data_IF_816644620911
#
_entry.id   IF_816644620911
#
_cell.length_a   1.000
_cell.length_b   1.000
_cell.length_c   1.000
_cell.angle_alpha   90.00
_cell.angle_beta   90.00
_cell.angle_gamma   90.00
#
_symmetry.space_group_name_H-M   'P 1'
#
loop_
_entity.id
_entity.type
_entity.pdbx_description
1 polymer ?
#
# COMPACT_ATOMS: atom_id res chain seq x y z
N UNK A 1 17.52 -19.71 15.47
CA UNK A 1 16.72 -18.91 14.77
C UNK A 1 17.50 -18.62 13.49
N UNK A 2 17.31 -19.46 12.06
CA UNK A 2 18.44 -19.46 11.33
C UNK A 2 17.88 -20.34 9.86
N UNK A 3 16.02 -20.85 10.06
CA UNK A 3 16.21 -21.44 8.90
C UNK A 3 15.92 -20.87 7.12
N UNK A 4 15.66 -21.75 6.41
CA UNK A 4 16.26 -21.60 5.13
C UNK A 4 15.00 -20.04 4.83
N UNK A 5 13.96 -20.07 5.38
CA UNK A 5 12.97 -19.58 5.13
C UNK A 5 12.63 -17.96 5.88
N UNK A 6 13.47 -18.34 6.88
CA UNK A 6 13.74 -16.90 7.44
C UNK A 6 15.26 -16.24 6.69
N UNK A 7 15.65 -16.30 6.12
CA UNK A 7 16.91 -15.95 4.93
C UNK A 7 15.97 -15.20 4.12
N UNK A 8 15.13 -16.22 3.13
CA UNK A 8 14.56 -15.85 2.13
C UNK A 8 13.49 -14.62 2.61
N UNK A 9 12.98 -14.68 3.63
CA UNK A 9 12.52 -13.91 3.86
C UNK A 9 12.76 -11.91 4.59
N UNK A 10 14.43 -12.45 5.14
CA UNK A 10 15.38 -11.21 5.48
C UNK A 10 15.69 -10.47 4.05
N UNK A 11 15.89 -11.39 3.17
CA UNK A 11 16.26 -10.92 1.49
C UNK A 11 15.01 -9.81 1.06
N UNK A 12 14.37 -10.67 0.78
CA UNK A 12 12.65 -10.09 0.53
C UNK A 12 12.29 -8.79 1.33
N UNK A 13 12.58 -8.63 2.35
CA UNK A 13 12.38 -7.52 3.14
C UNK A 13 13.30 -6.30 2.78
N UNK A 14 14.75 -7.02 2.94
CA UNK A 14 16.27 -5.81 2.21
C UNK A 14 15.84 -5.23 1.48
N UNK A 15 14.85 -6.36 0.18
CA UNK A 15 14.68 -5.85 -1.16
C UNK A 15 14.04 -4.65 -1.06
N UNK A 16 12.67 -4.77 -0.27
CA UNK A 16 11.49 -4.09 -0.05
C UNK A 16 11.45 -2.36 0.56
N UNK A 17 12.71 -2.49 1.28
CA UNK A 17 12.66 -1.60 2.29
C UNK A 17 14.02 -0.83 2.28
N UNK A 18 15.01 -1.67 0.94
CA UNK A 18 15.97 -0.49 0.16
C UNK A 18 15.60 -0.03 -0.88
N UNK A 19 14.29 -0.74 -1.41
CA UNK A 19 13.38 0.15 -2.31
C UNK A 19 12.42 1.63 -1.94
N UNK A 20 12.66 1.82 -0.39
CA UNK A 20 11.32 3.10 -0.21
C UNK A 20 11.98 4.39 -0.31
N UNK A 21 13.57 4.49 -0.45
CA UNK A 21 14.32 5.78 -1.17
C UNK A 21 13.79 5.77 -2.51
N UNK A 22 13.93 5.05 -3.21
CA UNK A 22 13.64 4.84 -4.67
C UNK A 22 12.21 5.20 -4.87
N UNK A 23 11.00 4.49 -3.96
CA UNK A 23 9.76 4.92 -4.34
C UNK A 23 9.26 6.40 -3.89
N UNK A 24 9.90 6.82 -2.54
CA UNK A 24 10.08 8.17 -2.32
C UNK A 24 10.32 9.09 -3.98
N UNK A 25 11.68 9.03 -4.18
CA UNK A 25 11.81 9.26 -5.19
C UNK A 25 10.86 9.86 -6.56
N UNK A 26 10.59 7.79 -6.95
CA UNK A 26 9.51 7.69 -7.93
C UNK A 26 8.35 8.67 -7.73
N UNK A 27 8.04 8.73 -6.75
CA UNK A 27 6.77 9.65 -6.04
C UNK A 27 6.64 11.10 -6.29
N UNK A 28 8.07 11.73 -5.84
CA UNK A 28 8.45 13.00 -6.20
C UNK A 28 8.66 13.38 -7.92
N UNK A 29 8.93 12.60 -8.58
CA UNK A 29 9.18 12.58 -10.04
C UNK A 29 7.78 12.27 -11.01
N UNK A 30 7.02 11.44 -10.48
CA UNK A 30 5.53 11.17 -10.75
C UNK A 30 4.79 12.82 -10.52
N UNK A 31 5.25 13.57 -9.33
CA UNK A 31 4.61 14.77 -9.20
C UNK A 31 3.27 14.67 -9.45
N UNK A 32 2.43 15.41 -9.85
CA UNK A 32 0.89 15.89 -10.00
C UNK A 32 0.09 14.19 -10.45
N UNK A 33 1.03 13.61 -11.59
CA UNK A 33 0.28 12.71 -12.31
C UNK A 33 -0.11 11.20 -11.61
N UNK A 34 -1.49 11.41 -11.82
CA UNK A 34 -2.40 10.29 -10.75
C UNK A 34 -2.00 9.04 -11.23
N UNK A 35 -2.02 8.55 -12.37
CA UNK A 35 -2.00 7.43 -13.18
C UNK A 35 -0.37 6.93 -13.23
N UNK A 36 0.44 7.68 -13.22
CA UNK A 36 1.77 7.27 -12.62
C UNK A 36 1.75 7.21 -10.92
N UNK A 37 1.30 7.83 -10.05
CA UNK A 37 1.43 7.63 -8.83
C UNK A 37 1.00 6.18 -8.41
N UNK A 38 -0.49 6.08 -8.87
CA UNK A 38 -1.49 4.99 -8.72
C UNK A 38 -0.08 3.65 -9.33
N UNK A 39 0.33 3.77 -10.22
CA UNK A 39 1.40 2.80 -10.91
C UNK A 39 2.46 2.36 -10.05
N UNK A 40 3.04 3.07 -9.37
CA UNK A 40 4.04 2.76 -8.40
C UNK A 40 3.16 2.72 -7.22
N UNK A 41 1.84 3.02 -6.76
CA UNK A 41 1.51 2.18 -5.74
C UNK A 41 0.59 0.93 -5.83
N UNK A 42 0.28 0.52 -6.71
CA UNK A 42 0.31 -1.11 -7.28
C UNK A 42 1.03 -1.68 -7.10
N UNK A 43 2.09 -0.97 -7.92
CA UNK A 43 3.95 -1.99 -7.61
C UNK A 43 3.94 -2.23 -6.25
N UNK A 44 3.77 -1.04 -5.53
CA UNK A 44 4.30 -1.56 -3.77
C UNK A 44 3.25 -2.34 -3.34
N UNK A 45 1.95 -2.12 -3.89
CA UNK A 45 1.21 -2.78 -2.81
C UNK A 45 0.95 -4.54 -3.20
N UNK A 46 1.49 -4.58 -4.45
CA UNK A 46 1.79 -6.04 -4.87
C UNK A 46 2.82 -6.34 -4.18
N UNK A 47 4.05 -6.27 -4.45
CA UNK A 47 5.16 -6.28 -3.45
C UNK A 47 4.71 -6.75 -2.00
N UNK A 48 3.87 -6.12 -1.31
CA UNK A 48 3.54 -6.29 0.06
C UNK A 48 2.67 -6.99 0.22
N UNK A 49 1.71 -7.50 -0.78
CA UNK A 49 0.73 -9.04 -0.91
C UNK A 49 1.58 -10.11 -1.00
N UNK A 50 2.33 -10.36 -1.71
CA UNK A 50 3.52 -11.20 -1.84
C UNK A 50 4.12 -11.71 -0.85
N UNK A 51 4.67 -10.98 -0.35
CA UNK A 51 5.23 -10.91 1.33
C UNK A 51 4.23 -11.54 2.18
N UNK A 52 3.71 -11.02 2.48
CA UNK A 52 1.98 -11.13 3.29
C UNK A 52 1.30 -12.63 3.22
N UNK A 53 1.55 -13.45 1.55
CA UNK A 53 1.21 -14.63 1.28
C UNK A 53 2.30 -15.65 1.56
N UNK A 54 3.46 -15.02 1.65
CA UNK A 54 4.58 -15.94 2.35
C UNK A 54 4.43 -15.80 3.50
N UNK A 55 4.64 -15.19 4.69
CA UNK A 55 4.27 -15.23 6.48
C UNK A 55 3.03 -15.64 6.13
N UNK A 56 2.06 -15.90 5.55
CA UNK A 56 0.74 -16.76 5.60
C UNK A 56 1.00 -18.09 5.46
N UNK A 57 1.67 -18.45 4.34
CA UNK A 57 2.29 -19.71 3.93
C UNK A 57 2.66 -20.49 5.30
N UNK A 58 3.73 -19.72 6.21
CA UNK A 58 4.86 -19.93 7.10
C UNK A 58 4.11 -20.01 8.39
N UNK A 59 2.38 -19.19 8.56
CA UNK A 59 2.12 -19.60 9.59
C UNK A 59 1.68 -20.99 9.90
N UNK A 60 1.18 -21.46 8.46
CA UNK A 60 0.20 -22.76 8.59
C UNK A 60 1.63 -24.30 8.53
N UNK A 61 3.00 -23.84 8.27
CA UNK A 61 3.81 -24.86 8.07
C UNK A 61 4.31 -24.85 9.66
N UNK A 62 4.18 -23.85 10.61
CA UNK A 62 5.25 -23.52 11.77
C UNK A 62 4.36 -24.03 12.72
N UNK A 63 4.80 -24.12 14.06
CA UNK A 63 4.55 -24.57 15.23
C UNK A 63 4.92 -23.81 16.29
N UNK A 64 4.26 -23.54 17.57
CA UNK A 64 4.69 -23.36 18.63
C UNK A 64 4.90 -21.70 18.62
N UNK A 65 6.45 -20.84 18.91
CA UNK A 65 6.71 -20.04 18.70
C UNK A 65 7.08 -18.96 17.46
N UNK A 66 7.08 -20.56 16.50
CA UNK A 66 7.40 -19.41 15.15
C UNK A 66 6.21 -19.36 14.44
N UNK A 67 5.30 -19.73 14.51
CA UNK A 67 4.06 -20.11 14.29
C UNK A 67 3.95 -18.32 14.67
N UNK A 68 3.87 -18.13 16.02
CA UNK A 68 3.12 -17.05 16.54
C UNK A 68 4.26 -15.40 15.89
N UNK A 69 5.38 -15.65 15.61
CA UNK A 69 6.32 -15.06 14.62
C UNK A 69 6.11 -14.27 13.79
N UNK A 70 5.59 -15.48 13.23
CA UNK A 70 5.14 -15.43 11.30
C UNK A 70 4.05 -14.78 11.12
N UNK A 71 2.90 -15.02 12.26
CA UNK A 71 1.61 -14.59 12.30
C UNK A 71 1.79 -12.89 12.78
N UNK A 72 2.79 -12.43 13.91
CA UNK A 72 3.08 -11.40 13.88
C UNK A 72 3.37 -10.68 12.53
N UNK A 73 4.34 -11.12 11.88
CA UNK A 73 5.08 -10.62 10.60
C UNK A 73 4.23 -10.08 9.62
N UNK A 74 3.09 -11.52 9.13
CA UNK A 74 1.88 -11.55 8.32
C UNK A 74 1.20 -10.27 9.25
N UNK A 75 0.89 -9.88 10.32
CA UNK A 75 -0.37 -8.76 10.59
C UNK A 75 0.12 -7.59 10.21
N UNK A 76 1.60 -7.47 10.57
CA UNK A 76 2.47 -5.95 9.73
C UNK A 76 2.34 -5.67 8.51
N UNK A 77 2.66 -6.75 7.61
CA UNK A 77 2.09 -6.60 6.05
C UNK A 77 0.84 -6.62 5.46
N UNK A 78 -0.16 -6.83 6.02
CA UNK A 78 -1.37 -6.97 6.19
C UNK A 78 -1.79 -5.32 6.66
N UNK A 79 -1.18 -5.03 7.50
CA UNK A 79 -1.61 -3.17 7.82
C UNK A 79 -0.79 -2.50 6.52
N UNK A 80 0.32 -3.06 6.69
CA UNK A 80 1.04 -2.02 5.39
C UNK A 80 0.30 -1.95 4.20
N UNK A 81 -0.28 -3.01 3.32
CA UNK A 81 -1.16 -3.12 2.58
C UNK A 81 -2.11 -2.55 2.24
N UNK A 82 -2.57 -2.67 3.29
CA UNK A 82 -4.38 -1.64 3.66
C UNK A 82 -3.87 -0.09 3.72
N UNK A 83 -2.69 0.41 4.47
CA UNK A 83 -2.24 1.66 4.24
C UNK A 83 -1.72 1.98 2.85
N UNK A 84 -1.13 1.21 2.12
CA UNK A 84 -1.04 1.69 0.34
C UNK A 84 -2.50 1.88 -0.25
N UNK A 85 -3.37 0.61 -0.09
CA UNK A 85 -4.32 1.07 -0.53
C UNK A 85 -5.14 1.87 -0.26
N UNK A 86 -5.39 2.20 1.02
CA UNK A 86 -6.36 3.94 1.01
C UNK A 86 -4.87 5.06 0.62
N UNK A 87 -3.85 4.97 0.43
CA UNK A 87 -3.36 6.08 -0.39
C UNK A 87 -3.56 6.15 -1.53
N UNK A 88 -3.60 4.64 -2.32
CA UNK A 88 -4.00 4.69 -3.96
C UNK A 88 -5.81 5.09 -3.98
N UNK A 89 -6.55 3.85 -2.98
CA UNK A 89 -7.88 4.94 -3.17
C UNK A 89 -8.21 6.39 -3.04
N UNK A 90 -7.21 7.16 -2.36
CA UNK A 90 -7.29 8.77 -1.95
C UNK A 90 -6.58 9.44 -2.77
N UNK A 91 -6.23 8.97 -4.13
CA UNK A 91 -5.36 9.45 -5.18
C UNK A 91 -6.68 9.99 -5.87
N UNK A 92 -6.63 11.43 -5.60
CA UNK A 92 -7.69 12.12 -6.38
C UNK A 92 -6.63 12.92 -7.77
N UNK A 93 -7.34 12.89 -8.75
CA UNK A 93 -6.94 13.20 -10.02
C UNK A 93 -7.34 14.86 -10.14
N UNK A 94 -6.52 15.69 -9.82
CA UNK A 94 -7.05 17.36 -9.68
C UNK A 94 -7.44 17.95 -10.72
N UNK A 95 -7.31 16.98 -11.70
CA UNK A 95 -8.54 17.24 -13.29
C UNK A 95 -9.66 16.90 -13.66
N UNK A 96 -9.67 15.51 -12.60
CA UNK A 96 -11.09 15.04 -12.79
C UNK A 96 -11.71 15.55 -11.82
N UNK A 97 -12.83 16.38 -12.11
CA UNK A 97 -13.67 17.19 -11.51
C UNK A 97 -14.83 16.00 -10.91
N UNK A 98 -14.91 15.37 -9.72
CA UNK A 98 -15.72 14.65 -9.35
C UNK A 98 -16.37 15.26 -8.05
N UNK A 99 -17.90 15.28 -8.15
CA UNK A 99 -18.05 16.12 -7.05
C UNK A 99 -18.12 15.41 -5.68
N UNK A 100 -16.93 16.32 -4.77
CA UNK A 100 -17.20 15.94 -4.01
C UNK A 100 -18.70 15.97 -2.92
N UNK A 101 -18.37 15.00 -2.34
CA UNK A 101 -20.10 14.42 -1.49
C UNK A 101 -20.75 15.36 -1.59
N UNK A 102 -20.39 17.13 -0.62
CA UNK A 102 -21.48 18.35 -0.57
C UNK A 102 -21.40 19.20 -1.37
N UNK A 103 -21.14 18.88 -2.72
CA UNK A 103 -21.12 19.65 -4.10
C UNK A 103 -22.33 19.46 -4.53
N UNK A 104 -22.82 20.52 -5.40
CA UNK A 104 -23.88 20.57 -6.56
C UNK A 104 -23.05 21.33 -7.77
N UNK A 105 -23.79 21.29 -8.70
CA UNK A 105 -23.22 21.88 -10.10
C UNK A 105 -24.26 22.55 -10.21
N UNK A 106 -23.67 24.06 -10.43
CA UNK A 106 -24.12 25.29 -10.68
C UNK A 106 -23.35 26.17 -11.57
N UNK A 107 -24.10 26.59 -13.05
CA UNK A 107 -23.43 27.01 -13.84
C UNK A 107 -21.92 26.98 -14.47
N UNK A 108 -22.25 25.30 -14.44
CA UNK A 108 -21.35 24.48 -15.17
C UNK A 108 -19.88 24.20 -13.99
N UNK A 109 -19.87 25.00 -13.13
CA UNK A 109 -19.12 24.50 -11.79
C UNK A 109 -19.67 24.09 -10.75
N UNK A 110 -19.06 22.90 -9.77
CA UNK A 110 -19.34 22.44 -8.02
C UNK A 110 -19.24 23.47 -7.29
N UNK A 111 -20.12 23.90 -6.33
CA UNK A 111 -20.28 24.82 -5.11
C UNK A 111 -20.62 24.03 -4.38
N UNK A 112 -20.68 24.57 -2.70
CA UNK A 112 -20.62 23.90 -1.59
C UNK A 112 -21.90 23.88 -0.93
N UNK A 113 -22.77 22.70 -0.96
CA UNK A 113 -24.19 22.73 -0.08
C UNK A 113 -24.08 23.17 1.26
N UNK A 114 -24.46 24.26 1.51
CA UNK A 114 -25.00 25.14 2.61
C UNK A 114 -26.28 24.20 3.55
N UNK A 115 -26.06 23.32 4.54
CA UNK A 115 -27.21 23.26 5.01
C UNK A 115 -28.02 24.57 6.29
N UNK A 116 -28.42 24.83 6.45
CA UNK A 116 -29.28 26.19 7.16
C UNK A 116 -29.83 25.11 8.50
#
# INVERSE_FOLDING_TARGET
MGTLEWTAYSKLKSIYNGGDSKVTAALQKAGSSVPRREAIYRQRHQECKAITEFCQTQVLNASGKDMQAWQKETNLWLGRQSKLEREWNGLVNKLDDLPLPDREKKNGKYVDIHYY
#
